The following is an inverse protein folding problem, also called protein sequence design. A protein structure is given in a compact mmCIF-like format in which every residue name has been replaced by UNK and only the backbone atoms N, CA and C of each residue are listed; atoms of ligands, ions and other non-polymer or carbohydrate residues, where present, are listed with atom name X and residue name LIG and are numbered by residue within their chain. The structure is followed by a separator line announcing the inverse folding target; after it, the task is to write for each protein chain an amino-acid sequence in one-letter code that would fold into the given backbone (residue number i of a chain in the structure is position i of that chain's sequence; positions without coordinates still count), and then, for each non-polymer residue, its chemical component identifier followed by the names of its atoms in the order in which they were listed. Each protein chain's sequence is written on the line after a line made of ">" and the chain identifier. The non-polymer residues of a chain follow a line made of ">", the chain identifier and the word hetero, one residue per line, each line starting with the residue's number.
data_IF_124592031120
#
_entry.id   IF_124592031120
#
_cell.length_a   1.000
_cell.length_b   1.000
_cell.length_c   1.000
_cell.angle_alpha   90.00
_cell.angle_beta   90.00
_cell.angle_gamma   90.00
#
_symmetry.space_group_name_H-M   'P 1'
#
loop_
_entity.id
_entity.type
_entity.pdbx_description
1 polymer ?
#
# COMPACT_ATOMS: atom_id res chain seq x y z
N UNK A 1 -15.75 12.48 0.24
CA UNK A 1 -15.18 11.16 -0.85
C UNK A 1 -14.27 10.27 -0.34
N UNK A 2 -14.81 9.24 0.66
CA UNK A 2 -13.07 8.05 1.22
C UNK A 2 -12.86 7.72 0.07
N UNK A 3 -11.26 8.12 -0.18
CA UNK A 3 -10.42 7.48 -1.30
C UNK A 3 -10.54 6.25 -1.02
N UNK A 4 -11.29 5.32 -2.44
CA UNK A 4 -11.64 3.83 -2.44
C UNK A 4 -10.59 3.38 -2.77
N UNK A 5 -9.62 2.42 -1.97
CA UNK A 5 -8.65 1.89 -2.46
C UNK A 5 -8.90 0.90 -3.42
N UNK A 6 -8.83 1.06 -4.93
CA UNK A 6 -8.72 0.07 -5.68
C UNK A 6 -7.61 -0.35 -6.60
N UNK A 7 -7.53 -1.80 -7.40
CA UNK A 7 -6.29 -1.98 -7.82
C UNK A 7 -5.52 -1.03 -8.37
N UNK A 8 -4.20 -0.92 -8.24
CA UNK A 8 -3.80 0.00 -8.85
C UNK A 8 -3.42 1.79 -8.12
N UNK A 9 -4.19 1.80 -7.01
CA UNK A 9 -4.16 2.65 -6.30
C UNK A 9 -2.61 2.49 -5.38
N UNK A 10 -2.30 3.71 -5.07
CA UNK A 10 -0.89 4.12 -4.18
C UNK A 10 -1.04 3.82 -2.86
N UNK A 11 0.04 3.07 -2.06
CA UNK A 11 -0.76 2.87 -0.69
C UNK A 11 0.22 2.58 0.13
N UNK A 12 0.54 3.41 1.37
CA UNK A 12 1.84 3.18 2.14
C UNK A 12 1.57 2.03 3.33
N UNK A 13 2.08 1.05 3.62
CA UNK A 13 1.94 -0.32 4.43
C UNK A 13 3.07 0.33 5.27
N UNK A 14 2.80 -0.08 7.04
CA UNK A 14 3.43 -0.01 7.60
C UNK A 14 4.35 -1.60 7.82
N UNK A 15 5.38 -1.61 7.66
CA UNK A 15 6.07 -2.99 7.38
C UNK A 15 6.80 -2.52 9.07
N UNK A 16 7.13 -3.81 9.98
CA UNK A 16 7.92 -3.59 10.71
C UNK A 16 9.19 -3.19 10.91
N UNK A 17 9.86 -2.94 9.57
CA UNK A 17 10.90 -1.83 9.42
C UNK A 17 10.90 -0.33 9.22
N UNK A 18 9.57 -0.04 8.95
CA UNK A 18 8.93 1.74 8.63
C UNK A 18 7.94 1.20 7.24
N UNK A 19 7.55 2.42 7.34
CA UNK A 19 6.54 2.55 6.17
C UNK A 19 6.98 2.54 4.49
N UNK A 20 6.61 1.53 3.67
CA UNK A 20 7.10 1.11 2.59
C UNK A 20 5.61 1.42 1.78
N UNK A 21 5.91 2.04 0.43
CA UNK A 21 4.91 2.48 -0.64
C UNK A 21 5.04 1.51 -1.48
N UNK A 22 3.67 0.87 -1.79
CA UNK A 22 3.32 0.04 -2.83
C UNK A 22 2.77 0.23 -3.46
N UNK A 23 1.97 -0.73 -4.49
CA UNK A 23 0.73 -0.48 -5.16
C UNK A 23 -0.10 -1.80 -5.17
N UNK A 24 -1.63 -1.38 -5.09
CA UNK A 24 -2.44 -2.44 -4.90
C UNK A 24 -2.76 -3.50 -6.15
N UNK A 25 -2.37 -4.73 -5.85
CA UNK A 25 -2.96 -5.41 -7.04
C UNK A 25 -4.14 -6.09 -7.17
N UNK A 26 -4.72 -6.11 -5.72
CA UNK A 26 -6.08 -6.61 -5.60
C UNK A 26 -6.98 -6.34 -4.77
N UNK A 27 -7.81 -6.33 -4.64
CA UNK A 27 -8.98 -5.95 -3.27
C UNK A 27 -10.08 -6.69 -3.85
N UNK A 28 -10.54 -7.40 -2.12
CA UNK A 28 -10.89 -9.04 -2.77
C UNK A 28 -12.00 -9.10 -1.13
N UNK A 29 -10.79 -9.80 -0.54
CA UNK A 29 -11.22 -9.76 1.03
C UNK A 29 -10.30 -8.87 1.88
N UNK A 30 -9.23 -8.51 1.51
CA UNK A 30 -7.96 -7.82 2.27
C UNK A 30 -7.97 -6.66 0.64
N UNK A 31 -6.46 -5.56 1.22
CA UNK A 31 -6.30 -5.20 -0.35
C UNK A 31 -4.67 -6.03 0.02
N UNK A 32 -4.41 -6.88 -1.14
CA UNK A 32 -2.87 -6.90 -1.77
C UNK A 32 -2.33 -6.19 -2.34
N UNK A 33 -1.23 -5.47 -1.53
CA UNK A 33 -0.14 -4.10 -2.23
C UNK A 33 1.08 -5.31 -2.60
N UNK A 34 1.66 -4.84 -3.92
CA UNK A 34 2.51 -5.32 -3.98
C UNK A 34 3.82 -3.90 -3.21
N UNK A 35 4.90 -4.40 -2.37
CA UNK A 35 5.28 -3.04 -1.61
C UNK A 35 6.28 -2.99 -2.48
N UNK A 36 7.17 -2.02 -2.63
CA UNK A 36 8.60 -1.69 -2.82
C UNK A 36 9.67 -1.57 -2.49
N UNK A 37 9.91 -2.44 -2.14
CA UNK A 37 11.21 -2.54 -0.79
C UNK A 37 12.57 -2.73 -1.32
N UNK A 38 12.98 -1.72 -1.36
CA UNK A 38 14.69 -1.81 -1.68
C UNK A 38 15.80 -2.91 -0.93
N UNK A 39 16.00 -3.61 -1.98
CA UNK A 39 16.78 -4.76 -1.42
C UNK A 39 16.23 -6.20 -2.06
N UNK A 40 14.91 -6.12 -2.19
CA UNK A 40 14.04 -7.31 -2.60
C UNK A 40 13.69 -7.23 -4.09
N UNK A 41 14.99 -8.32 -4.91
CA UNK A 41 14.51 -8.95 -6.44
C UNK A 41 13.16 -9.58 -6.38
N UNK A 42 12.15 -8.65 -6.59
CA UNK A 42 11.31 -9.21 -6.92
C UNK A 42 9.80 -8.73 -6.24
N UNK A 43 8.39 -9.03 -6.71
CA UNK A 43 7.17 -8.30 -6.03
C UNK A 43 7.09 -8.71 -4.72
N UNK A 44 7.25 -8.18 -3.57
CA UNK A 44 6.56 -8.31 -2.51
C UNK A 44 4.84 -8.17 -1.95
N UNK A 45 4.42 -9.29 -2.32
CA UNK A 45 3.19 -9.24 -2.38
C UNK A 45 2.56 -9.49 -0.70
N UNK A 46 1.94 -8.05 0.01
CA UNK A 46 1.36 -8.61 1.36
C UNK A 46 0.05 -7.96 1.51
N UNK A 47 -1.14 -8.52 2.30
CA UNK A 47 -2.25 -9.17 2.14
C UNK A 47 -2.44 -7.86 3.46
N UNK A 48 -2.89 -7.05 3.66
CA UNK A 48 -3.43 -6.04 4.60
C UNK A 48 -4.96 -6.27 5.14
N UNK A 49 -5.70 -6.29 6.17
CA UNK A 49 -7.12 -5.26 6.71
C UNK A 49 -7.01 -4.33 5.99
N UNK A 50 -8.18 -3.82 5.00
CA UNK A 50 -8.94 -2.68 5.02
C UNK A 50 -8.77 -1.23 6.13
N UNK A 51 -8.48 -2.19 6.99
CA UNK A 51 -8.75 -0.93 8.24
C UNK A 51 -6.56 -0.71 8.52
N UNK A 52 -6.31 -1.48 8.05
CA UNK A 52 -5.04 -1.02 8.16
C UNK A 52 -3.78 -0.80 7.58
N UNK A 53 -4.89 -0.40 6.40
CA UNK A 53 -3.72 0.38 4.99
C UNK A 53 -4.37 1.61 4.99
N UNK A 54 -3.59 2.63 4.95
CA UNK A 54 -3.92 3.69 4.33
C UNK A 54 -3.57 4.74 3.32
N UNK A 55 -4.65 4.21 2.09
CA UNK A 55 -4.50 4.81 1.18
C UNK A 55 -3.83 6.36 0.71
N UNK A 56 -2.89 6.40 0.13
CA UNK A 56 -1.93 7.89 0.03
C UNK A 56 -2.58 8.15 -1.89
N UNK A 57 -3.51 8.93 -1.78
CA UNK A 57 -4.31 9.37 -3.04
C UNK A 57 -2.41 10.72 -3.34
N UNK A 58 -2.01 10.39 -4.72
CA UNK A 58 -0.96 11.27 -5.33
C UNK A 58 -0.79 12.63 -5.23
N UNK A 59 -1.37 13.07 -4.07
CA UNK A 59 -0.84 14.16 -3.41
C UNK A 59 -1.08 14.75 -1.81
N UNK A 60 -1.45 13.16 -1.34
CA UNK A 60 -1.28 13.00 0.23
C UNK A 60 0.03 12.33 0.90
N UNK A 61 1.27 12.76 0.24
CA UNK A 61 2.44 13.22 0.98
C UNK A 61 2.98 13.86 1.62
N UNK A 62 2.29 14.34 2.32
CA UNK A 62 3.03 15.29 3.32
C UNK A 62 4.02 14.95 3.82
N UNK A 63 5.73 14.72 3.65
CA UNK A 63 6.19 14.54 4.17
C UNK A 63 6.59 15.97 5.40
N UNK A 64 6.34 15.55 6.64
CA UNK A 64 6.76 17.17 7.61
C UNK A 64 8.04 16.67 7.52
#
# INVERSE_FOLDING_TARGET
>A
MADEIEVGSRVIAPLGCGEVAGTVVRVADGITVDLEVDGVDGPFLVTFGRADITAVSPGDVSYA
#
